data_IF_898868465382
#
_entry.id   IF_898868465382
#
_cell.length_a   1.000
_cell.length_b   1.000
_cell.length_c   1.000
_cell.angle_alpha   90.00
_cell.angle_beta   90.00
_cell.angle_gamma   90.00
#
_symmetry.space_group_name_H-M   'P 1'
#
loop_
_entity.id
_entity.type
_entity.pdbx_description
1 polymer ?
#
# COMPACT_ATOMS: atom_id res chain seq x y z
N UNK A 1 -18.02 10.08 -6.41
CA UNK A 1 -16.20 9.54 -6.59
C UNK A 1 -16.15 8.20 -6.34
N UNK A 2 -16.11 7.44 -7.77
CA UNK A 2 -16.30 6.00 -6.88
C UNK A 2 -15.25 5.26 -5.99
N UNK A 3 -15.34 4.77 -5.02
CA UNK A 3 -14.78 3.73 -4.49
C UNK A 3 -13.61 3.62 -4.85
N UNK A 4 -13.50 3.04 -5.80
CA UNK A 4 -11.85 2.96 -6.31
C UNK A 4 -10.74 3.65 -6.59
N UNK A 5 -11.73 4.99 -6.82
CA UNK A 5 -10.69 6.26 -6.88
C UNK A 5 -10.22 6.78 -5.84
N UNK A 6 -10.72 6.54 -5.00
CA UNK A 6 -10.77 7.37 -3.15
C UNK A 6 -9.82 6.04 -2.64
N UNK A 7 -9.71 4.67 -2.96
CA UNK A 7 -8.97 4.00 -2.68
C UNK A 7 -7.57 4.18 -3.67
N UNK A 8 -7.20 4.27 -4.96
CA UNK A 8 -6.17 5.01 -5.88
C UNK A 8 -5.23 6.05 -4.81
N UNK A 9 -6.19 7.00 -4.43
CA UNK A 9 -5.61 8.22 -4.10
C UNK A 9 -4.97 7.70 -2.77
N UNK A 10 -5.58 7.20 -2.03
CA UNK A 10 -4.61 6.91 -0.60
C UNK A 10 -3.45 5.88 -0.89
N UNK A 11 -3.72 4.96 -1.84
CA UNK A 11 -2.27 4.45 -2.58
C UNK A 11 -1.37 5.13 -2.63
N UNK A 12 -1.12 5.97 -3.64
CA UNK A 12 -0.81 6.67 -4.47
C UNK A 12 -0.04 8.18 -2.91
N UNK A 13 -0.93 8.28 -2.33
CA UNK A 13 0.13 9.37 -1.17
C UNK A 13 0.53 8.25 -0.55
N UNK A 14 -0.07 7.27 -0.08
CA UNK A 14 0.69 6.57 1.21
C UNK A 14 2.01 5.84 0.70
N UNK A 15 2.39 5.82 -0.67
CA UNK A 15 3.32 5.85 -1.99
C UNK A 15 4.46 6.78 -1.47
N UNK A 16 3.83 7.83 -1.72
CA UNK A 16 4.43 9.32 -1.15
C UNK A 16 5.31 9.65 -0.04
N UNK A 17 4.79 9.19 0.89
CA UNK A 17 4.58 9.71 2.19
C UNK A 17 5.65 8.48 2.05
N UNK A 18 5.73 7.43 2.42
CA UNK A 18 6.45 5.99 2.18
C UNK A 18 8.09 6.57 2.02
N UNK A 19 8.10 7.13 0.98
CA UNK A 19 9.15 7.84 -0.17
C UNK A 19 10.19 9.02 0.78
N UNK A 20 8.98 9.58 1.55
CA UNK A 20 9.67 10.74 2.86
C UNK A 20 10.30 10.03 4.04
N UNK A 21 9.53 9.01 4.31
CA UNK A 21 10.20 8.30 5.52
C UNK A 21 11.46 8.12 5.94
N UNK A 22 12.04 8.01 6.80
CA UNK A 22 13.41 7.52 7.22
C UNK A 22 13.26 5.90 6.86
N UNK A 23 14.33 5.62 7.15
CA UNK A 23 15.10 4.06 6.72
C UNK A 23 14.79 3.48 8.12
N UNK A 24 14.55 3.88 9.40
CA UNK A 24 14.99 3.06 10.55
C UNK A 24 13.64 2.99 11.20
N UNK A 25 12.29 3.58 10.24
CA UNK A 25 11.38 3.25 10.50
C UNK A 25 10.49 1.98 10.39
N UNK A 26 9.71 1.29 11.75
CA UNK A 26 9.14 0.03 11.50
C UNK A 26 8.28 0.60 10.70
N UNK A 27 7.68 -0.56 9.96
CA UNK A 27 6.18 -0.16 8.97
C UNK A 27 5.40 -1.47 9.28
N UNK A 28 4.43 -1.52 8.97
CA UNK A 28 3.75 -2.55 9.66
C UNK A 28 1.83 -2.50 8.52
N UNK A 29 1.93 -4.06 7.83
CA UNK A 29 0.37 -3.91 6.85
C UNK A 29 -0.42 -4.50 7.96
N UNK A 30 -1.67 -3.99 7.50
CA UNK A 30 -2.72 -4.75 8.56
C UNK A 30 -3.42 -5.71 7.13
N UNK A 31 -3.55 -6.82 7.29
CA UNK A 31 -4.04 -8.28 6.97
C UNK A 31 -5.87 -8.34 7.09
N UNK A 32 -6.27 -7.52 8.67
CA UNK A 32 -7.57 -7.50 8.88
C UNK A 32 -7.45 -8.04 10.47
N UNK A 33 -6.34 -9.44 10.65
CA UNK A 33 -6.17 -10.13 11.79
C UNK A 33 -4.90 -9.66 12.24
N UNK A 34 -4.00 -9.61 11.42
CA UNK A 34 -2.60 -9.25 12.02
C UNK A 34 -2.02 -8.02 11.55
N UNK A 35 -1.40 -7.20 12.72
CA UNK A 35 0.00 -6.50 12.22
C UNK A 35 1.26 -7.14 11.89
N UNK A 36 1.14 -7.22 10.43
CA UNK A 36 2.78 -7.81 10.18
C UNK A 36 3.80 -6.90 10.08
N UNK A 37 5.20 -6.30 10.83
CA UNK A 37 5.91 -5.94 10.61
C UNK A 37 6.81 -6.12 9.37
N UNK A 38 6.75 -4.79 8.46
CA UNK A 38 7.84 -5.31 6.93
C UNK A 38 9.06 -4.30 7.15
N UNK A 39 9.39 -4.49 6.05
CA UNK A 39 10.58 -3.55 5.40
C UNK A 39 10.07 -2.56 4.59
N UNK A 40 11.11 -1.39 4.60
CA UNK A 40 10.35 -0.45 3.91
C UNK A 40 10.32 -1.00 2.27
N UNK A 41 10.78 -1.68 1.75
CA UNK A 41 11.41 -2.39 0.63
C UNK A 41 9.80 -3.17 0.34
N UNK A 42 9.27 -4.05 1.52
CA UNK A 42 7.96 -4.92 1.07
C UNK A 42 6.65 -4.31 1.32
N UNK A 43 6.83 -3.02 2.04
CA UNK A 43 5.45 -2.07 1.99
C UNK A 43 5.68 -1.22 0.82
N UNK A 44 6.65 -0.65 0.59
CA UNK A 44 6.51 -0.23 -1.60
C UNK A 44 5.98 -0.81 -2.37
N UNK A 45 6.50 -2.38 -2.57
CA UNK A 45 5.94 -3.52 -3.18
C UNK A 45 4.81 -4.13 -2.73
N UNK A 46 4.26 -3.98 -1.58
CA UNK A 46 2.68 -4.54 -0.73
C UNK A 46 1.70 -3.37 -1.62
N UNK A 47 1.81 -1.92 -1.80
CA UNK A 47 1.09 -0.80 -2.20
C UNK A 47 1.27 -0.56 -3.31
N UNK A 48 2.44 -1.13 -4.71
CA UNK A 48 2.49 -1.05 -5.70
C UNK A 48 1.33 -2.35 -6.53
N UNK A 49 1.27 -3.47 -5.80
CA UNK A 49 0.56 -4.56 -6.22
C UNK A 49 -0.60 -4.02 -6.02
N UNK A 50 -1.08 -3.48 -4.70
CA UNK A 50 -2.22 -3.21 -3.99
C UNK A 50 -3.12 -2.32 -5.65
N UNK A 51 -2.35 -1.03 -6.19
CA UNK A 51 -2.70 -0.15 -7.15
C UNK A 51 -2.54 -0.80 -8.54
N UNK A 52 -1.63 -1.95 -8.26
CA UNK A 52 -2.01 -2.69 -9.74
C UNK A 52 -3.11 -3.82 -10.04
N UNK A 53 -3.81 -4.31 -8.74
CA UNK A 53 -4.69 -4.97 -8.50
C UNK A 53 -6.18 -4.32 -8.67
N UNK A 54 -6.04 -3.27 -8.26
CA UNK A 54 -6.76 -1.66 -8.86
C UNK A 54 -7.09 -1.46 -10.33
N UNK A 55 -5.88 -1.98 -11.01
CA UNK A 55 -6.51 -1.05 -12.15
C UNK A 55 -6.15 -2.19 -13.52
N UNK A 56 -5.66 -3.54 -12.73
CA UNK A 56 -6.08 -4.85 -13.61
C UNK A 56 -7.20 -5.45 -12.58
N UNK A 57 -8.86 -5.28 -13.59
CA UNK A 57 -9.38 -6.39 -13.07
C UNK A 57 -8.88 -7.77 -13.06
N UNK A 58 -8.55 -8.64 -12.16
CA UNK A 58 -8.74 -10.18 -12.43
C UNK A 58 -9.78 -10.40 -11.36
N UNK A 59 -10.74 -11.02 -12.11
CA UNK A 59 -11.49 -11.83 -11.25
C UNK A 59 -11.27 -12.72 -10.12
N UNK A 60 -11.14 -13.08 -8.91
CA UNK A 60 -11.03 -14.52 -8.28
C UNK A 60 -12.80 -14.74 -7.95
#
# INVERSE_FOLDING_TARGET
MEKKELIQKQIEKSLEILKKLPDDRKFFINTGVLLVEVSKKEAEEYLKKELEGLRGNTPH
#
